data_IF_966787651956
#
_entry.id   IF_966787651956
#
_cell.length_a   1.000
_cell.length_b   1.000
_cell.length_c   1.000
_cell.angle_alpha   90.00
_cell.angle_beta   90.00
_cell.angle_gamma   90.00
#
_symmetry.space_group_name_H-M   'P 1'
#
loop_
_entity.id
_entity.type
_entity.pdbx_description
1 polymer ?
#
# COMPACT_ATOMS: atom_id res chain seq x y z
N UNK A 1 -1.92 -14.81 -36.67
CA UNK A 1 -2.48 -14.17 -35.50
C UNK A 1 -2.36 -14.67 -34.26
N UNK A 2 -2.39 -13.65 -33.27
CA UNK A 2 -1.20 -13.74 -31.93
C UNK A 2 -2.05 -13.44 -30.69
N UNK A 3 -3.05 -14.07 -30.25
CA UNK A 3 -4.32 -13.80 -29.54
C UNK A 3 -3.96 -14.41 -28.13
N UNK A 4 -2.93 -15.48 -27.90
CA UNK A 4 -2.44 -15.90 -26.72
C UNK A 4 -1.74 -15.16 -25.69
N UNK A 5 -1.05 -13.93 -25.92
CA UNK A 5 -0.42 -13.30 -25.27
C UNK A 5 -0.41 -12.76 -24.15
N UNK A 6 -1.68 -11.81 -25.47
CA UNK A 6 -2.17 -10.31 -24.52
C UNK A 6 -3.05 -10.90 -23.80
N UNK A 7 -4.02 -11.89 -23.63
CA UNK A 7 -5.11 -12.49 -22.78
C UNK A 7 -4.15 -12.96 -21.42
N UNK A 8 -3.06 -13.58 -21.69
CA UNK A 8 -2.87 -14.09 -20.50
C UNK A 8 -1.99 -12.77 -19.47
N UNK A 9 -0.98 -12.04 -20.47
CA UNK A 9 -0.66 -10.84 -19.25
C UNK A 9 -1.61 -9.96 -18.62
N UNK A 10 -3.11 -9.72 -18.90
CA UNK A 10 -4.00 -9.32 -18.75
C UNK A 10 -4.69 -9.62 -17.42
N UNK A 11 -4.92 -11.01 -17.94
CA UNK A 11 -5.58 -12.06 -16.64
C UNK A 11 -4.58 -11.99 -15.63
N UNK A 12 -3.30 -11.84 -15.54
CA UNK A 12 -2.50 -12.07 -14.55
C UNK A 12 -2.17 -10.68 -13.82
N UNK A 13 -2.43 -9.47 -14.06
CA UNK A 13 -2.80 -8.24 -14.07
C UNK A 13 -3.60 -7.78 -13.14
N UNK A 14 -4.87 -8.52 -13.61
CA UNK A 14 -6.19 -8.61 -13.02
C UNK A 14 -6.27 -9.61 -11.57
N UNK A 15 -5.63 -10.86 -11.42
CA UNK A 15 -5.30 -11.21 -10.66
C UNK A 15 -4.52 -10.71 -9.65
N UNK A 16 -2.96 -10.35 -9.54
CA UNK A 16 -2.62 -9.51 -8.95
C UNK A 16 -3.07 -8.38 -8.67
N UNK A 17 -3.98 -8.07 -8.92
CA UNK A 17 -4.33 -6.25 -8.87
C UNK A 17 -5.77 -7.04 -7.75
N UNK A 18 -6.35 -7.78 -7.81
CA UNK A 18 -7.60 -8.37 -7.15
C UNK A 18 -6.82 -8.80 -5.84
N UNK A 19 -6.19 -9.56 -6.08
CA UNK A 19 -4.99 -9.94 -4.65
C UNK A 19 -4.55 -9.00 -3.86
N UNK A 20 -3.84 -7.86 -4.55
CA UNK A 20 -3.31 -6.73 -3.40
C UNK A 20 -4.77 -5.77 -2.74
N UNK A 21 -5.54 -5.68 -3.89
CA UNK A 21 -6.60 -4.79 -3.27
C UNK A 21 -8.01 -5.38 -1.82
N UNK A 22 -7.92 -7.04 -2.11
CA UNK A 22 -8.05 -7.60 -1.20
C UNK A 22 -7.21 -7.41 0.40
N UNK A 23 -6.03 -7.59 -0.09
CA UNK A 23 -5.06 -7.53 0.87
C UNK A 23 -5.48 -6.21 1.83
N UNK A 24 -5.22 -5.08 1.00
CA UNK A 24 -4.66 -3.67 1.50
C UNK A 24 -6.91 -3.83 2.05
N UNK A 25 -7.96 -4.17 1.67
CA UNK A 25 -9.37 -4.32 2.60
C UNK A 25 -9.18 -4.92 3.76
N UNK A 26 -8.59 -5.88 3.80
CA UNK A 26 -8.57 -6.45 5.07
C UNK A 26 -7.90 -5.73 5.74
N UNK A 27 -6.54 -5.21 5.44
CA UNK A 27 -5.92 -4.38 6.45
C UNK A 27 -6.75 -3.17 6.59
N UNK A 28 -6.98 -2.40 5.83
CA UNK A 28 -7.99 -1.25 6.22
C UNK A 28 -9.32 -1.46 7.15
N UNK A 29 -9.73 -2.55 7.03
CA UNK A 29 -10.95 -2.54 7.93
C UNK A 29 -10.04 -2.93 9.16
N UNK A 30 -9.00 -3.24 9.45
CA UNK A 30 -8.56 -3.84 10.76
C UNK A 30 -8.30 -2.56 11.32
N UNK A 31 -7.32 -1.79 10.68
CA UNK A 31 -7.09 -0.77 10.77
C UNK A 31 -7.85 1.00 11.12
N UNK A 32 -9.30 0.24 10.75
CA UNK A 32 -10.06 1.34 10.87
C UNK A 32 -10.78 0.61 12.10
N UNK A 33 -11.32 -0.65 12.85
CA UNK A 33 -11.42 -1.03 13.74
C UNK A 33 -10.34 -0.57 15.17
N UNK A 34 -8.95 -0.70 14.67
CA UNK A 34 -7.76 -0.36 15.97
C UNK A 34 -7.91 1.20 16.31
N UNK A 35 -8.14 1.94 15.52
CA UNK A 35 -8.03 3.48 15.37
C UNK A 35 -9.29 4.00 16.48
N UNK A 36 -10.47 3.30 15.71
CA UNK A 36 -11.39 3.52 16.34
C UNK A 36 -11.74 3.19 17.90
N UNK A 37 -11.03 1.92 17.98
CA UNK A 37 -11.26 1.12 19.53
C UNK A 37 -10.15 2.15 20.84
N UNK A 38 -9.04 2.27 20.08
CA UNK A 38 -8.24 3.16 20.78
C UNK A 38 -8.22 4.60 20.98
N UNK A 39 -9.18 4.98 19.90
CA UNK A 39 -9.99 6.64 19.98
C UNK A 39 -10.79 6.29 21.31
N UNK A 40 -11.79 5.61 21.05
CA UNK A 40 -12.77 5.37 22.21
C UNK A 40 -11.99 5.18 23.54
N UNK A 41 -11.28 4.05 23.21
CA UNK A 41 -11.09 3.61 25.21
C UNK A 41 -10.23 4.24 25.52
N UNK A 42 -8.97 5.51 25.08
CA UNK A 42 -8.60 6.58 25.27
C UNK A 42 -9.10 7.96 25.68
N UNK A 43 -10.45 7.85 24.92
CA UNK A 43 -10.80 9.41 24.78
C UNK A 43 -10.14 10.57 23.37
N UNK A 44 -9.40 10.30 22.76
CA UNK A 44 -8.63 10.31 22.00
C UNK A 44 -9.66 10.67 20.43
N UNK A 45 -9.74 11.86 20.64
CA UNK A 45 -10.92 12.77 19.17
C UNK A 45 -9.47 12.43 18.10
N UNK A 46 -8.29 13.09 17.63
CA UNK A 46 -7.89 12.85 17.14
C UNK A 46 -7.72 11.20 15.97
N UNK A 47 -7.76 10.17 16.66
CA UNK A 47 -7.58 8.80 15.99
C UNK A 47 -9.05 8.37 15.22
N UNK A 48 -10.17 9.41 15.13
CA UNK A 48 -11.22 9.46 14.79
C UNK A 48 -10.95 9.70 13.58
N UNK A 49 -9.78 10.41 12.93
CA UNK A 49 -9.69 10.67 11.51
C UNK A 49 -8.82 9.83 10.56
N UNK A 50 -8.37 8.87 11.27
CA UNK A 50 -7.43 8.20 10.38
C UNK A 50 -8.49 6.50 10.70
N UNK A 51 -9.41 6.13 11.53
CA UNK A 51 -10.65 5.46 11.87
C UNK A 51 -11.30 5.40 10.38
N UNK A 52 -11.81 6.87 10.52
CA UNK A 52 -12.85 7.13 9.41
C UNK A 52 -12.18 6.88 7.87
N UNK A 53 -11.27 7.47 7.14
CA UNK A 53 -10.74 7.46 6.07
C UNK A 53 -10.50 6.07 5.82
N UNK A 54 -9.97 5.16 6.99
CA UNK A 54 -9.80 3.61 6.80
C UNK A 54 -11.24 2.99 6.54
N UNK A 55 -12.42 3.20 6.91
CA UNK A 55 -13.60 3.13 6.75
C UNK A 55 -14.23 3.61 5.60
N UNK A 56 -13.78 4.70 5.01
CA UNK A 56 -14.31 5.03 3.66
C UNK A 56 -13.46 4.51 2.65
N UNK A 57 -12.18 4.02 2.67
CA UNK A 57 -11.45 2.97 1.94
C UNK A 57 -12.05 1.91 1.59
N UNK A 58 -12.29 1.08 2.86
CA UNK A 58 -12.79 -0.37 2.56
C UNK A 58 -13.88 -0.12 1.35
N UNK A 59 -14.87 1.33 1.13
CA UNK A 59 -15.57 0.81 0.21
C UNK A 59 -15.25 1.33 -1.18
N UNK A 60 -13.83 1.93 -1.19
CA UNK A 60 -13.05 2.40 -2.25
C UNK A 60 -12.49 1.53 -2.72
N UNK A 61 -11.70 0.44 -1.66
CA UNK A 61 -11.39 -0.60 -2.61
C UNK A 61 -12.84 -2.18 -3.05
N UNK A 62 -13.76 -1.70 -2.70
CA UNK A 62 -14.98 -2.37 -2.97
C UNK A 62 -15.29 -2.11 -4.40
N UNK A 63 -14.79 -1.08 -4.81
CA UNK A 63 -15.36 0.05 -6.14
C UNK A 63 -13.74 -0.59 -6.89
N UNK A 64 -12.56 -0.46 -6.41
CA UNK A 64 -11.46 -0.85 -7.02
C UNK A 64 -11.70 -2.50 -7.43
N UNK A 65 -12.04 -3.30 -6.75
CA UNK A 65 -12.38 -4.97 -6.84
C UNK A 65 -13.44 -4.73 -8.68
N UNK A 66 -14.08 -3.96 -8.49
CA UNK A 66 -15.46 -3.86 -9.25
C UNK A 66 -14.97 -3.57 -10.89
N UNK A 67 -13.90 -2.43 -10.79
CA UNK A 67 -13.41 -1.78 -11.75
C UNK A 67 -12.63 -2.90 -12.67
N UNK A 68 -12.17 -3.52 -11.90
CA UNK A 68 -10.68 -4.95 -12.19
C UNK A 68 -11.65 -6.10 -12.62
N UNK A 69 -12.22 -6.13 -12.08
CA UNK A 69 -14.03 -6.93 -12.79
C UNK A 69 -13.86 -6.74 -14.38
N UNK A 70 -14.20 -5.11 -14.22
CA UNK A 70 -14.20 -4.52 -15.93
C UNK A 70 -13.11 -4.74 -16.56
N UNK A 71 -11.97 -5.08 -16.16
CA UNK A 71 -10.94 -5.13 -16.72
C UNK A 71 -9.76 -3.82 -16.58
N UNK A 72 -10.66 -2.52 -16.20
CA UNK A 72 -10.09 -1.49 -16.02
C UNK A 72 -9.18 -1.08 -14.46
N UNK A 73 -7.74 -2.34 -14.96
CA UNK A 73 -6.83 -2.55 -13.61
C UNK A 73 -6.09 -1.49 -13.26
N UNK A 74 -5.10 -0.88 -13.89
CA UNK A 74 -4.66 0.16 -14.46
C UNK A 74 -5.25 1.49 -13.56
N UNK A 75 -6.86 1.65 -13.98
CA UNK A 75 -7.55 3.06 -12.94
C UNK A 75 -7.45 2.71 -11.75
N UNK A 76 -7.98 0.85 -11.26
CA UNK A 76 -7.89 0.77 -9.91
C UNK A 76 -7.33 0.78 -9.30
N UNK A 77 -5.86 0.20 -9.45
CA UNK A 77 -4.45 0.25 -8.84
C UNK A 77 -3.78 1.79 -8.55
N UNK A 78 -4.33 2.73 -9.78
CA UNK A 78 -4.00 4.22 -9.15
C UNK A 78 -4.81 4.86 -8.32
N UNK A 79 -5.88 4.52 -8.00
CA UNK A 79 -6.88 4.91 -7.09
C UNK A 79 -6.72 4.30 -5.72
N UNK A 80 -6.03 2.78 -5.72
CA UNK A 80 -5.98 2.41 -4.31
C UNK A 80 -4.13 2.79 -3.65
N UNK A 81 -3.36 3.43 -4.90
CA UNK A 81 -1.96 3.68 -4.09
C UNK A 81 -2.97 5.45 -3.67
N UNK A 82 -3.77 6.10 -4.45
CA UNK A 82 -4.05 7.47 -3.79
C UNK A 82 -4.51 7.49 -2.66
N UNK A 83 -5.29 6.70 -2.59
CA UNK A 83 -6.29 6.25 -1.30
C UNK A 83 -5.13 5.80 -0.29
N UNK A 84 -4.52 4.91 -0.30
CA UNK A 84 -3.23 4.46 0.81
C UNK A 84 -2.27 5.46 0.94
N UNK A 85 -1.90 6.68 -0.09
CA UNK A 85 -1.12 7.54 0.24
C UNK A 85 -1.65 8.39 1.05
N UNK A 86 -3.17 8.71 0.79
CA UNK A 86 -3.88 9.49 1.77
C UNK A 86 -4.29 8.91 3.59
N UNK A 87 -4.45 7.29 3.23
CA UNK A 87 -4.41 6.69 4.62
C UNK A 87 -3.51 6.81 5.93
N UNK A 88 -2.26 6.67 5.40
CA UNK A 88 -0.95 6.72 5.81
C UNK A 88 -0.57 8.00 6.37
N UNK A 89 -0.98 8.97 5.38
CA UNK A 89 -0.23 10.54 5.98
C UNK A 89 -1.14 11.06 6.71
N UNK A 90 -2.82 10.30 6.88
CA UNK A 90 -3.56 10.87 8.08
C UNK A 90 -3.35 10.30 9.62
N UNK A 91 -3.03 8.59 9.50
CA UNK A 91 -2.06 8.51 10.53
C UNK A 91 -1.18 7.97 10.83
N UNK A 92 -0.03 9.55 9.96
CA UNK A 92 1.35 9.97 10.90
C UNK A 92 0.52 11.17 11.08
N UNK A 93 -0.37 11.98 11.10
CA UNK A 93 -0.59 12.83 11.89
C UNK A 93 -1.45 13.16 12.88
N UNK A 94 -1.96 11.92 13.15
CA UNK A 94 -2.87 10.86 14.59
C UNK A 94 -1.31 10.78 15.65
N UNK A 95 -0.69 9.64 14.95
CA UNK A 95 0.24 9.08 16.10
C UNK A 95 1.61 9.31 15.28
N UNK A 96 2.60 9.62 16.73
CA UNK A 96 3.76 9.71 16.43
C UNK A 96 4.40 8.23 16.31
N UNK A 97 5.16 8.26 15.77
CA UNK A 97 6.61 7.14 15.93
C UNK A 97 6.45 6.37 14.69
N UNK A 98 5.39 6.41 13.56
CA UNK A 98 5.01 5.21 12.82
C UNK A 98 5.54 5.73 11.39
N UNK A 99 6.48 6.96 11.27
CA UNK A 99 7.47 6.85 9.98
C UNK A 99 8.11 6.27 9.52
N UNK A 100 9.01 5.76 10.15
CA UNK A 100 9.84 4.62 9.15
C UNK A 100 8.75 3.52 8.95
N UNK A 101 7.99 2.77 9.97
CA UNK A 101 7.21 1.88 9.45
C UNK A 101 6.37 2.28 8.24
N UNK A 102 5.99 3.41 8.46
CA UNK A 102 4.96 3.82 6.97
C UNK A 102 6.07 4.34 5.67
N UNK A 103 6.75 4.81 6.00
CA UNK A 103 7.86 4.68 4.72
C UNK A 103 7.97 3.55 4.25
N UNK A 104 8.75 2.59 4.60
CA UNK A 104 8.89 1.20 4.37
C UNK A 104 7.80 0.37 3.36
N UNK A 105 6.67 0.67 4.29
CA UNK A 105 5.34 0.25 3.90
C UNK A 105 5.15 0.83 2.71
N UNK A 106 5.08 1.96 2.30
CA UNK A 106 4.87 2.43 1.73
C UNK A 106 5.43 2.11 -0.04
N UNK A 107 6.74 2.71 0.34
CA UNK A 107 7.50 1.92 -0.67
C UNK A 107 6.95 0.23 -0.94
N UNK A 108 7.29 -0.56 -0.20
CA UNK A 108 6.23 -1.84 -0.72
C UNK A 108 5.25 -2.11 -1.28
N UNK A 109 4.34 -1.48 -0.75
CA UNK A 109 2.55 -1.28 -1.35
C UNK A 109 2.82 -0.73 -2.92
N UNK A 110 3.70 0.45 -3.13
CA UNK A 110 3.73 1.37 -4.33
C UNK A 110 4.73 0.80 -4.91
N UNK A 111 5.62 -0.23 -4.72
CA UNK A 111 5.72 -1.31 -6.04
C UNK A 111 5.71 -2.29 -6.43
N UNK A 112 4.91 -3.19 -5.03
CA UNK A 112 3.44 -4.16 -5.68
C UNK A 112 2.65 -3.63 -6.70
N UNK A 113 1.91 -2.50 -6.46
CA UNK A 113 0.95 -1.70 -7.43
C UNK A 113 1.84 -1.55 -8.52
N UNK A 114 2.84 -1.01 -8.97
CA UNK A 114 3.08 -0.63 -10.09
C UNK A 114 3.68 -1.93 -10.72
N UNK A 115 4.65 -3.17 -10.11
CA UNK A 115 5.41 -3.80 -10.34
C UNK A 115 4.73 -4.95 -10.67
N UNK A 116 3.11 -5.61 -10.51
CA UNK A 116 2.54 -6.56 -10.28
C UNK A 116 1.68 -6.34 -11.33
N UNK A 117 0.65 -5.33 -10.67
CA UNK A 117 -0.81 -4.85 -10.95
C UNK A 117 -0.80 -3.75 -12.34
N UNK A 118 0.13 -3.17 -12.57
CA UNK A 118 0.06 -2.33 -13.76
C UNK A 118 0.96 -2.60 -14.80
N UNK A 119 0.70 -2.11 -16.23
CA UNK A 119 1.12 -2.51 -16.91
C UNK A 119 2.14 -1.76 -16.99
N UNK A 120 3.34 -2.60 -18.35
CA UNK A 120 4.81 -1.75 -17.90
C UNK A 120 5.38 -0.79 -18.57
N UNK A 121 4.21 0.08 -19.03
CA UNK A 121 4.47 1.52 -19.43
C UNK A 121 4.10 2.52 -17.75
N UNK A 122 3.66 2.30 -16.87
CA UNK A 122 3.80 2.46 -15.65
C UNK A 122 4.54 2.14 -14.38
N UNK A 123 5.45 0.84 -14.73
CA UNK A 123 6.34 0.54 -13.64
C UNK A 123 7.74 1.11 -13.50
N UNK A 124 8.61 1.82 -14.37
CA UNK A 124 9.62 2.92 -14.13
C UNK A 124 8.76 4.30 -13.30
N UNK A 125 7.73 4.81 -13.54
CA UNK A 125 7.42 5.87 -12.88
C UNK A 125 6.39 5.38 -11.55
N UNK A 126 5.99 4.25 -11.43
CA UNK A 126 5.69 3.80 -10.40
C UNK A 126 6.85 3.50 -9.11
N UNK A 127 7.97 3.23 -9.73
CA UNK A 127 9.22 3.21 -8.91
C UNK A 127 9.71 4.45 -8.36
N UNK A 128 9.66 5.35 -9.29
CA UNK A 128 10.16 6.40 -8.75
C UNK A 128 8.89 7.23 -7.74
N UNK A 129 7.79 7.37 -8.17
CA UNK A 129 7.03 7.90 -7.00
C UNK A 129 6.86 6.59 -5.88
N UNK A 130 6.70 5.42 -5.53
CA UNK A 130 6.83 4.79 -4.56
C UNK A 130 8.08 5.15 -3.59
N UNK A 131 9.21 5.20 -4.51
CA UNK A 131 10.95 5.42 -3.71
C UNK A 131 10.44 6.99 -3.22
N UNK A 132 9.82 7.83 -4.02
CA UNK A 132 9.79 9.64 -3.29
C UNK A 132 9.07 9.42 -2.70
N UNK A 133 7.78 8.98 -2.77
CA UNK A 133 6.76 8.83 -1.52
C UNK A 133 7.24 7.98 0.08
N UNK A 134 7.93 7.10 -0.36
CA UNK A 134 8.96 6.78 0.63
C UNK A 134 9.25 7.55 1.52
N UNK A 135 10.67 8.12 0.78
CA UNK A 135 11.30 9.31 1.24
C UNK A 135 10.60 11.12 2.47
N UNK A 136 9.24 11.00 0.81
CA UNK A 136 8.55 12.14 1.52
C UNK A 136 7.54 11.57 2.56
N UNK A 137 7.45 10.62 3.08
CA UNK A 137 6.73 10.13 4.49
C UNK A 137 8.07 10.53 5.48
N UNK A 138 8.89 9.57 5.03
CA UNK A 138 9.85 9.66 6.49
C UNK A 138 10.33 10.95 7.11
N UNK A 139 10.30 11.69 5.89
CA UNK A 139 10.58 13.32 6.15
C UNK A 139 9.38 14.08 6.47
N UNK A 140 8.26 13.90 5.75
CA UNK A 140 6.75 14.15 6.69
C UNK A 140 7.16 13.65 8.29
N UNK A 141 7.10 12.80 8.81
CA UNK A 141 6.98 12.09 9.99
C UNK A 141 8.26 13.23 10.93
N UNK A 142 9.34 13.66 10.59
CA UNK A 142 10.71 14.05 10.93
C UNK A 142 9.87 15.74 11.65
N UNK A 143 8.97 16.25 10.51
CA UNK A 143 8.94 17.54 10.46
C UNK A 143 7.33 17.80 11.59
N UNK A 144 6.76 16.98 11.40
CA UNK A 144 5.58 17.15 12.18
C UNK A 144 5.87 17.01 13.97
N UNK A 145 7.17 16.51 14.05
CA UNK A 145 7.38 16.87 16.05
C UNK A 145 6.80 16.24 16.71
N UNK A 146 6.92 16.27 18.27
CA UNK A 146 6.62 15.44 18.67
C UNK A 146 5.38 15.38 20.33
N UNK A 147 4.71 16.68 19.31
CA UNK A 147 3.14 17.42 20.16
C UNK A 147 1.97 16.01 19.91
N UNK A 148 2.17 14.97 18.71
CA UNK A 148 1.35 13.82 18.19
C UNK A 148 1.02 12.84 19.78
N UNK A 149 -0.36 12.16 19.55
CA UNK A 149 -0.49 11.29 20.28
C UNK A 149 0.60 10.10 19.76
N UNK A 150 1.11 9.95 21.17
CA UNK A 150 1.92 8.73 21.25
C UNK A 150 0.95 7.40 22.39
N UNK A 151 0.61 6.50 22.07
CA UNK A 151 0.13 5.19 22.36
C UNK A 151 0.84 3.84 22.25
N UNK A 152 1.58 3.84 23.39
CA UNK A 152 2.15 2.77 23.57
C UNK A 152 2.07 1.51 23.01
N UNK A 153 0.84 1.47 23.05
CA UNK A 153 -0.36 -0.23 22.42
C UNK A 153 -0.35 -0.23 20.70
N UNK A 154 -0.39 1.57 20.45
CA UNK A 154 -0.26 1.53 18.62
C UNK A 154 1.30 1.43 18.55
N UNK A 155 2.21 1.71 18.82
CA UNK A 155 3.56 1.55 18.89
C UNK A 155 3.88 -0.06 19.22
N UNK A 156 3.23 -0.69 19.56
CA UNK A 156 3.42 -2.48 19.71
C UNK A 156 2.99 -2.98 18.65
N UNK A 157 1.61 -2.79 18.20
CA UNK A 157 0.64 -3.24 17.14
C UNK A 157 0.97 -3.09 16.07
N UNK A 158 1.29 -2.05 15.48
CA UNK A 158 1.26 -1.28 14.05
C UNK A 158 2.58 -2.27 13.53
N UNK A 159 3.33 -2.27 14.18
CA UNK A 159 4.39 -3.26 13.32
C UNK A 159 4.01 -4.39 12.78
N UNK A 160 3.05 -5.56 13.82
CA UNK A 160 2.41 -6.69 13.31
C UNK A 160 1.49 -6.51 12.47
N UNK A 161 0.60 -4.92 11.84
CA UNK A 161 -0.16 -5.11 11.30
C UNK A 161 0.43 -4.76 9.78
N UNK A 162 1.44 -4.20 9.65
CA UNK A 162 2.53 -4.01 8.62
C UNK A 162 2.95 -5.33 8.59
N UNK A 163 3.34 -6.15 9.01
CA UNK A 163 4.09 -7.34 8.58
C UNK A 163 2.79 -8.32 8.09
N UNK A 164 1.18 -8.10 8.69
CA UNK A 164 0.38 -8.86 8.13
C UNK A 164 -0.04 -8.44 6.48
N UNK A 165 0.59 -6.93 6.55
CA UNK A 165 0.11 -6.57 4.49
C UNK A 165 1.78 -6.34 4.09
N UNK A 166 2.78 -6.42 4.52
CA UNK A 166 3.97 -6.68 3.70
C UNK A 166 4.45 -7.86 3.08
N UNK A 167 4.06 -8.98 4.39
CA UNK A 167 4.70 -10.39 3.94
C UNK A 167 3.33 -10.93 2.91
N UNK A 168 2.46 -11.23 2.84
CA UNK A 168 1.53 -11.86 1.85
C UNK A 168 2.00 -10.70 0.27
N UNK A 169 1.93 -9.63 0.29
CA UNK A 169 2.74 -8.85 -0.99
C UNK A 169 4.04 -8.77 -0.92
N UNK A 170 4.86 -9.34 -0.20
CA UNK A 170 6.51 -10.00 -0.38
C UNK A 170 6.15 -10.93 -1.85
N UNK A 171 5.87 -12.26 -0.80
CA UNK A 171 5.21 -13.36 -1.46
C UNK A 171 4.83 -13.81 -2.78
N UNK A 172 3.36 -12.64 -3.03
CA UNK A 172 3.03 -12.36 -4.10
C UNK A 172 4.44 -11.79 -5.07
N UNK A 173 4.98 -11.30 -4.36
CA UNK A 173 6.69 -10.28 -5.02
C UNK A 173 7.13 -11.08 -5.57
N UNK A 174 8.06 -12.00 -4.63
CA UNK A 174 8.60 -13.28 -4.77
C UNK A 174 8.36 -14.09 -6.16
N UNK A 175 7.23 -14.59 -5.83
CA UNK A 175 6.61 -15.76 -6.86
C UNK A 175 6.48 -14.90 -8.09
N UNK A 176 5.95 -13.98 -8.32
CA UNK A 176 6.33 -13.06 -9.81
C UNK A 176 7.67 -12.35 -10.06
N UNK A 177 8.57 -12.19 -9.31
CA UNK A 177 10.16 -11.72 -9.68
C UNK A 177 10.60 -13.16 -10.32
N UNK A 178 10.50 -14.62 -9.54
CA UNK A 178 10.94 -15.61 -10.75
C UNK A 178 10.98 -15.58 -11.97
N UNK A 179 9.28 -14.99 -12.48
CA UNK A 179 8.94 -14.99 -13.60
C UNK A 179 9.27 -13.51 -14.31
N UNK A 180 9.85 -13.03 -13.97
CA UNK A 180 10.45 -11.39 -14.47
C UNK A 180 11.42 -12.09 -15.33
N UNK A 181 11.87 -11.36 -16.85
CA UNK A 181 13.35 -11.14 -17.65
C UNK A 181 14.50 -10.70 -16.55
N UNK A 182 15.53 -11.05 -16.53
CA UNK A 182 16.76 -11.39 -16.50
C UNK A 182 17.18 -9.54 -16.30
N UNK A 183 16.88 -8.54 -17.50
CA UNK A 183 16.56 -7.48 -17.56
C UNK A 183 15.96 -6.68 -16.20
N UNK A 184 15.13 -6.93 -16.05
CA UNK A 184 14.02 -6.51 -15.35
C UNK A 184 14.60 -6.49 -13.45
N UNK A 185 14.84 -8.29 -13.33
CA UNK A 185 15.34 -8.41 -12.18
C UNK A 185 17.09 -7.48 -12.04
N UNK A 186 17.74 -7.13 -13.09
CA UNK A 186 19.18 -6.69 -12.98
C UNK A 186 18.64 -5.07 -12.56
N UNK A 187 18.00 -4.21 -13.26
CA UNK A 187 17.25 -2.94 -12.94
C UNK A 187 16.86 -2.91 -11.63
N UNK A 188 15.95 -3.84 -11.03
CA UNK A 188 15.68 -4.00 -9.50
C UNK A 188 16.90 -4.10 -8.88
N UNK A 189 17.71 -4.78 -9.27
CA UNK A 189 19.13 -4.88 -8.43
C UNK A 189 19.51 -3.94 -8.02
N UNK A 190 20.16 -3.33 -9.18
CA UNK A 190 20.82 -1.81 -9.45
C UNK A 190 20.07 -0.67 -8.79
N UNK A 191 18.77 -1.50 -8.64
CA UNK A 191 18.32 0.06 -7.85
C UNK A 191 18.02 0.28 -6.36
N UNK A 192 17.96 -1.00 -5.67
CA UNK A 192 17.48 -1.35 -4.62
C UNK A 192 19.21 -1.41 -3.40
N UNK A 193 20.77 -1.86 -4.65
CA UNK A 193 21.76 -1.98 -4.06
C UNK A 193 22.73 -0.52 -4.58
N UNK A 194 22.32 0.16 -5.41
CA UNK A 194 23.10 1.22 -5.88
C UNK A 194 22.71 2.57 -5.10
#
# INVERSE_FOLDING_TARGET
MNISSQSTNQIRLNQNGSAIVTILLIASALSALMFAYFGFTNNLPLLYLPAISFTLTVYIDLVALSLIRQERTNLAMLIIAIVFIINVSLAMVAVQGLGLIIAISTIFVLLAIAGLAMTPNYTTSGVAVALLFGVLMYAFDSVLGASRISVPQIAVYSPYLVLAIVLPIFVVFIRQFNNLSLQTKITLGILLTG
#
